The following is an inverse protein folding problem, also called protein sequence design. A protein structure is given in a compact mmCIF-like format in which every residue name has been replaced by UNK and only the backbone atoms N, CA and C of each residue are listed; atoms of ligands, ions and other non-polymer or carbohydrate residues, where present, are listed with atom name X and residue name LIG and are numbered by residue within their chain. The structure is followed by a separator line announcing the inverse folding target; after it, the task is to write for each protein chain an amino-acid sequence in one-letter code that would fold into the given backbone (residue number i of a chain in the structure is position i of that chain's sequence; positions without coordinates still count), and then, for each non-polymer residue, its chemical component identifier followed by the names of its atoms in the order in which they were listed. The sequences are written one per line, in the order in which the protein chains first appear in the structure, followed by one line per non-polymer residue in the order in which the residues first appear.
data_IF_587560324182
#
_entry.id   IF_587560324182
#
_cell.length_a   1.000
_cell.length_b   1.000
_cell.length_c   1.000
_cell.angle_alpha   90.00
_cell.angle_beta   90.00
_cell.angle_gamma   90.00
#
_symmetry.space_group_name_H-M   'P 1'
#
loop_
_entity.id
_entity.type
_entity.pdbx_description
1 polymer ?
#
# COMPACT_ATOMS: atom_id res chain seq x y z
N UNK A 1 4.76 -16.40 -21.21
CA UNK A 1 5.97 -16.51 -19.83
C UNK A 1 5.94 -15.69 -19.34
N UNK A 2 5.80 -15.66 -17.49
CA UNK A 2 5.72 -14.83 -16.58
C UNK A 2 7.35 -15.05 -16.02
N UNK A 3 7.83 -13.88 -16.16
CA UNK A 3 9.40 -14.37 -15.78
C UNK A 3 9.38 -13.94 -14.27
N UNK A 4 11.11 -14.54 -13.73
CA UNK A 4 11.06 -14.62 -12.25
C UNK A 4 10.64 -12.92 -11.46
N UNK A 5 11.20 -12.04 -11.85
CA UNK A 5 10.47 -11.02 -11.53
C UNK A 5 9.36 -10.43 -10.67
N UNK A 6 8.47 -10.87 -12.07
CA UNK A 6 7.25 -10.36 -12.16
C UNK A 6 6.41 -11.73 -10.62
N UNK A 7 6.89 -13.20 -10.88
CA UNK A 7 6.80 -13.72 -9.71
C UNK A 7 6.98 -13.34 -8.16
N UNK A 8 8.00 -12.74 -7.97
CA UNK A 8 8.36 -12.56 -7.03
C UNK A 8 8.01 -10.93 -6.70
N UNK A 9 7.50 -10.36 -7.35
CA UNK A 9 6.34 -9.02 -7.32
C UNK A 9 5.15 -9.63 -6.70
N UNK A 10 4.58 -10.83 -7.41
CA UNK A 10 3.08 -11.65 -6.93
C UNK A 10 3.08 -11.70 -5.67
N UNK A 11 4.20 -12.67 -5.09
CA UNK A 11 4.28 -13.38 -4.20
C UNK A 11 4.42 -12.33 -3.05
N UNK A 12 5.37 -11.05 -2.95
CA UNK A 12 5.99 -9.96 -2.25
C UNK A 12 4.27 -9.31 -2.38
N UNK A 13 3.43 -8.90 -3.33
CA UNK A 13 2.05 -8.04 -3.07
C UNK A 13 1.51 -8.71 -2.34
N UNK A 14 0.90 -10.06 -2.19
CA UNK A 14 0.18 -10.61 -1.72
C UNK A 14 0.44 -10.86 0.10
N UNK A 15 1.87 -10.99 0.31
CA UNK A 15 1.87 -11.04 1.55
C UNK A 15 1.64 -9.62 2.14
N UNK A 16 1.91 -8.40 1.37
CA UNK A 16 1.49 -7.35 2.06
C UNK A 16 0.42 -6.97 2.08
N UNK A 17 -0.69 -7.40 1.17
CA UNK A 17 -2.14 -7.70 1.05
C UNK A 17 -2.54 -7.94 2.35
N UNK A 18 -2.43 -8.98 2.44
CA UNK A 18 -2.90 -9.82 3.81
C UNK A 18 -2.55 -9.42 4.54
N UNK A 19 -1.71 -9.07 4.87
CA UNK A 19 -1.04 -8.65 6.33
C UNK A 19 -2.03 -7.00 6.66
N UNK A 20 -2.01 -6.18 5.28
CA UNK A 20 -2.95 -5.37 5.88
C UNK A 20 -4.41 -5.23 5.86
N UNK A 21 -4.68 -6.03 5.10
CA UNK A 21 -6.64 -6.62 5.35
C UNK A 21 -6.67 -6.65 6.26
N UNK A 22 -5.94 -7.57 6.46
CA UNK A 22 -6.25 -8.54 8.14
C UNK A 22 -5.60 -7.42 9.34
N UNK A 23 -4.91 -6.32 9.03
CA UNK A 23 -4.83 -5.42 10.60
C UNK A 23 -5.97 -4.33 10.00
N UNK A 24 -6.38 -3.84 9.05
CA UNK A 24 -7.77 -2.86 8.94
C UNK A 24 -9.11 -3.65 8.95
N UNK A 25 -8.78 -5.14 8.84
CA UNK A 25 -10.03 -5.71 8.88
C UNK A 25 -11.68 -5.12 9.40
N UNK A 26 -11.64 -4.81 10.42
CA UNK A 26 -12.57 -3.99 11.54
C UNK A 26 -12.80 -2.35 11.04
N UNK A 27 -12.06 -1.78 10.12
CA UNK A 27 -11.48 -0.16 10.79
C UNK A 27 -12.23 0.26 9.49
N UNK A 28 -12.76 1.13 9.49
CA UNK A 28 -13.79 2.08 8.45
C UNK A 28 -12.52 2.90 7.59
N UNK A 29 -11.56 2.43 6.93
CA UNK A 29 -10.61 2.77 6.10
C UNK A 29 -11.03 2.57 4.72
N UNK A 30 -10.62 3.38 3.92
CA UNK A 30 -9.88 2.31 2.13
C UNK A 30 -8.65 2.62 2.24
N UNK A 31 -8.31 1.09 1.52
CA UNK A 31 -6.91 1.02 1.03
C UNK A 31 -6.81 0.82 -0.38
N UNK A 32 -5.92 1.68 -0.73
CA UNK A 32 -5.30 1.87 -2.03
C UNK A 32 -3.68 1.52 -2.46
N UNK A 33 -3.70 0.76 -3.36
CA UNK A 33 -2.36 0.47 -4.02
C UNK A 33 -2.23 2.37 -4.67
N UNK A 34 -1.22 2.93 -5.02
CA UNK A 34 -1.01 4.37 -5.34
C UNK A 34 0.90 4.01 -6.48
N UNK A 35 0.56 5.27 -6.96
CA UNK A 35 2.19 5.15 -7.62
C UNK A 35 2.32 4.38 -8.89
N UNK A 36 3.37 3.97 -8.80
CA UNK A 36 4.17 3.89 -10.42
C UNK A 36 3.11 2.28 -10.60
N UNK A 37 3.58 1.34 -9.29
CA UNK A 37 3.10 0.23 -9.21
C UNK A 37 1.62 0.08 -9.59
N UNK A 38 0.61 1.30 -9.52
CA UNK A 38 -0.69 1.33 -9.83
C UNK A 38 -1.33 1.73 -11.74
N UNK A 39 -0.11 2.37 -11.78
CA UNK A 39 -0.11 3.31 -12.88
C UNK A 39 0.17 2.34 -14.04
N UNK A 40 1.06 1.43 -13.91
CA UNK A 40 1.90 0.59 -14.64
C UNK A 40 3.00 0.52 -15.40
N UNK A 41 3.74 2.41 -15.25
CA UNK A 41 4.75 2.75 -15.40
C UNK A 41 6.26 2.24 -14.71
N UNK A 42 5.77 1.10 -14.01
CA UNK A 42 7.05 0.67 -12.89
C UNK A 42 8.27 0.25 -14.00
N UNK A 43 9.00 0.25 -12.89
CA UNK A 43 10.23 -0.79 -13.08
C UNK A 43 10.37 -1.87 -12.01
N UNK A 44 11.35 -2.63 -12.21
CA UNK A 44 11.64 -3.88 -10.95
C UNK A 44 11.82 -3.67 -9.58
N UNK A 45 12.85 -2.27 -9.39
CA UNK A 45 13.27 -1.31 -8.28
C UNK A 45 11.86 -0.03 -7.74
N UNK A 46 11.18 0.06 -8.73
CA UNK A 46 10.07 0.83 -7.28
C UNK A 46 9.15 0.26 -6.28
N UNK A 47 9.34 1.33 -5.42
CA UNK A 47 8.85 1.40 -4.80
C UNK A 47 7.53 0.76 -4.54
N UNK A 48 6.43 0.16 -3.65
CA UNK A 48 5.15 -0.02 -3.29
C UNK A 48 4.73 1.14 -2.36
N UNK A 49 3.69 1.74 -2.99
CA UNK A 49 3.13 2.95 -2.17
C UNK A 49 2.18 2.44 -1.79
N UNK A 50 1.31 2.58 -0.76
CA UNK A 50 -0.12 2.32 -0.13
C UNK A 50 -0.21 3.59 0.62
N UNK A 51 -1.79 4.00 0.20
CA UNK A 51 -2.07 4.76 0.42
C UNK A 51 -3.54 4.46 2.17
N UNK A 52 -3.38 4.83 3.19
CA UNK A 52 -4.39 4.39 4.21
C UNK A 52 -5.43 5.69 3.89
N UNK A 53 -6.61 5.87 4.15
CA UNK A 53 -8.01 6.77 3.91
C UNK A 53 -8.63 6.43 4.90
N UNK A 54 -8.35 6.86 6.09
CA UNK A 54 -9.43 6.72 7.73
C UNK A 54 -10.36 7.50 6.57
N UNK A 55 -11.93 7.63 7.17
CA UNK A 55 -13.12 7.55 7.28
C UNK A 55 -13.03 9.06 8.26
N UNK A 56 -12.85 8.62 9.58
CA UNK A 56 -12.26 9.61 10.72
C UNK A 56 -11.20 9.92 11.37
N UNK A 57 -10.67 9.58 12.74
CA UNK A 57 -8.91 9.49 12.26
C UNK A 57 -8.34 8.26 12.14
N UNK A 58 -7.15 8.97 11.52
CA UNK A 58 -5.83 7.57 11.75
C UNK A 58 -5.61 7.12 13.12
N UNK A 59 -5.73 5.89 13.14
CA UNK A 59 -4.68 5.08 14.67
C UNK A 59 -3.64 4.96 13.88
N UNK A 60 -2.68 5.59 14.65
CA UNK A 60 -1.16 6.06 14.39
C UNK A 60 -0.62 4.93 14.72
N UNK A 61 -1.16 4.52 15.92
CA UNK A 61 -0.47 3.20 16.44
C UNK A 61 -0.52 1.98 15.64
N UNK A 62 -1.47 2.16 15.23
CA UNK A 62 -1.94 0.41 14.13
C UNK A 62 -0.80 1.12 13.09
N UNK A 63 -1.10 2.08 12.53
CA UNK A 63 -0.01 2.51 11.43
C UNK A 63 1.53 2.27 11.53
N UNK A 64 2.00 2.45 12.42
CA UNK A 64 3.27 2.33 13.14
C UNK A 64 3.46 0.64 13.28
N UNK A 65 2.86 0.49 13.80
CA UNK A 65 2.47 -1.47 13.85
C UNK A 65 2.83 -2.07 12.55
N UNK A 66 2.17 -1.54 11.61
CA UNK A 66 1.57 -2.34 10.33
C UNK A 66 2.96 -1.87 9.40
N UNK A 67 3.72 -0.81 9.52
CA UNK A 67 4.44 -0.35 9.26
C UNK A 67 6.09 -1.18 9.47
N UNK A 68 5.95 -1.74 10.38
CA UNK A 68 7.02 -2.69 11.02
C UNK A 68 7.13 -3.93 11.21
N UNK A 69 5.45 -4.62 10.72
CA UNK A 69 5.60 -5.53 10.47
C UNK A 69 6.03 -6.27 9.20
N UNK A 70 5.70 -5.12 8.07
CA UNK A 70 5.82 -5.26 6.23
C UNK A 70 7.27 -5.05 6.51
N UNK A 71 8.19 -4.60 7.78
CA UNK A 71 9.53 -4.41 7.00
C UNK A 71 10.37 -5.69 8.20
N UNK A 72 9.40 -6.41 8.58
CA UNK A 72 9.94 -7.79 8.78
C UNK A 72 9.67 -8.68 7.77
N UNK A 73 9.10 -8.84 6.79
CA UNK A 73 8.80 -9.46 5.78
C UNK A 73 10.47 -9.17 5.08
N UNK A 74 10.63 -10.57 4.47
CA UNK A 74 11.81 -10.87 3.78
C UNK A 74 11.19 -10.60 2.23
N UNK A 75 11.08 -9.30 1.95
CA UNK A 75 10.52 -8.89 0.73
C UNK A 75 11.89 -8.43 -0.06
N UNK A 76 12.17 -8.02 -1.57
CA UNK A 76 13.03 -7.42 -1.71
C UNK A 76 12.34 -5.90 -3.05
N UNK A 77 11.62 -5.65 -2.03
CA UNK A 77 10.59 -3.55 -2.15
C UNK A 77 10.70 -3.50 -1.01
N UNK A 78 10.89 -1.96 -1.40
CA UNK A 78 10.38 -0.76 -0.22
C UNK A 78 9.46 -0.50 -0.53
N UNK A 79 8.72 -0.46 0.61
CA UNK A 79 7.03 -0.41 0.72
C UNK A 79 6.97 0.78 1.63
N UNK A 80 6.37 1.84 1.14
CA UNK A 80 5.69 2.89 1.83
C UNK A 80 4.22 2.94 2.05
N UNK A 81 4.02 3.23 3.34
CA UNK A 81 2.78 3.46 3.70
C UNK A 81 2.18 4.51 4.45
N UNK A 82 0.79 5.33 3.20
CA UNK A 82 1.02 6.21 3.77
C UNK A 82 -0.43 6.74 3.89
N UNK A 83 -0.51 7.80 5.30
CA UNK A 83 -1.77 8.32 6.00
C UNK A 83 -1.91 9.46 4.72
N UNK A 84 -3.15 8.87 4.30
CA UNK A 84 -4.26 10.20 2.78
C UNK A 84 -4.43 11.02 3.79
N UNK A 85 -5.08 11.34 4.57
CA UNK A 85 -5.58 12.30 5.25
C UNK A 85 -4.66 13.29 5.62
N UNK A 86 -3.29 13.28 5.65
CA UNK A 86 -2.35 14.27 5.95
C UNK A 86 -1.40 14.67 4.90
N UNK A 87 -1.58 14.39 3.77
CA UNK A 87 -1.23 14.63 2.61
C UNK A 87 -2.06 15.83 1.80
N UNK A 88 -1.19 16.92 1.19
CA UNK A 88 -1.87 17.73 0.58
C UNK A 88 -3.05 17.34 -0.20
N UNK A 89 -4.24 17.99 -0.69
CA UNK A 89 -5.55 18.20 -1.71
C UNK A 89 -4.92 17.40 -2.53
N UNK A 90 -3.94 18.15 -3.63
CA UNK A 90 -3.36 18.03 -4.83
C UNK A 90 -2.63 15.98 -4.57
N UNK A 91 -2.05 15.80 -4.12
CA UNK A 91 -1.90 14.51 -3.55
C UNK A 91 -2.51 13.71 -3.61
N UNK A 92 -3.39 13.91 -2.71
CA UNK A 92 -4.82 13.37 -2.25
C UNK A 92 -5.67 13.06 -3.39
N UNK A 93 -5.92 14.15 -4.25
CA UNK A 93 -6.57 14.01 -5.70
C UNK A 93 -5.76 12.72 -6.48
N UNK A 94 -4.13 12.90 -6.80
CA UNK A 94 -3.69 12.48 -7.51
C UNK A 94 -3.87 11.15 -6.84
N UNK A 95 -3.97 10.22 -5.82
CA UNK A 95 -4.04 9.09 -5.36
C UNK A 95 -4.94 8.47 -5.60
N UNK A 96 -6.25 8.69 -5.38
CA UNK A 96 -7.33 8.75 -5.64
C UNK A 96 -8.34 8.53 -7.12
N UNK A 97 -7.10 9.18 -8.03
CA UNK A 97 -6.97 8.46 -9.77
C UNK A 97 -6.13 7.91 -10.33
N UNK A 98 -5.00 7.27 -9.39
CA UNK A 98 -4.57 6.52 -10.52
C UNK A 98 -4.46 5.02 -9.48
N UNK A 99 -4.94 5.33 -8.38
CA UNK A 99 -4.53 3.98 -7.21
C UNK A 99 -5.54 3.02 -7.61
N UNK A 100 -5.30 2.01 -7.02
CA UNK A 100 -6.15 0.23 -7.35
C UNK A 100 -6.31 0.29 -5.80
N UNK A 101 -8.40 -0.14 -5.26
CA UNK A 101 -8.54 0.16 -4.86
C UNK A 101 -8.12 -1.55 -3.72
N UNK A 102 -7.96 -1.51 -2.69
CA UNK A 102 -7.66 -2.93 -2.03
C UNK A 102 -8.84 -3.40 -1.03
N UNK A 103 -9.31 -1.97 -0.27
CA UNK A 103 -10.64 -2.13 0.59
C UNK A 103 -11.29 -0.84 0.45
N UNK A 104 -12.31 -1.24 0.49
CA UNK A 104 -13.11 0.03 0.79
C UNK A 104 -14.23 0.23 1.63
#
# INVERSE_FOLDING_TARGET
MTDASEIIYNKSINMIKALILETYRDDDVRIMLFGSRARGDFNRHSDIDIGIIPKNKCDRIKLISIKDKIEELNIPYKVDVVDISRVSNIFRKKVMGEGKIWKN
#
